data_IF_364889840465
#
_entry.id   IF_364889840465
#
_cell.length_a   1.000
_cell.length_b   1.000
_cell.length_c   1.000
_cell.angle_alpha   90.00
_cell.angle_beta   90.00
_cell.angle_gamma   90.00
#
_symmetry.space_group_name_H-M   'P 1'
#
loop_
_entity.id
_entity.type
_entity.pdbx_description
1 polymer ?
#
# COMPACT_ATOMS: atom_id res chain seq x y z
N UNK A 1 19.91 23.66 -18.40
CA UNK A 1 18.71 23.80 -17.84
C UNK A 1 18.11 22.39 -18.59
N UNK A 2 17.49 21.74 -18.00
CA UNK A 2 16.63 20.47 -18.39
C UNK A 2 15.38 20.99 -19.36
N UNK A 3 15.17 20.65 -20.64
CA UNK A 3 13.96 21.01 -21.19
C UNK A 3 12.74 20.51 -20.88
N UNK A 4 11.60 20.76 -21.21
CA UNK A 4 10.43 20.09 -21.41
C UNK A 4 10.52 18.72 -21.90
N UNK A 5 10.93 18.74 -22.87
CA UNK A 5 11.26 17.19 -23.31
C UNK A 5 12.05 16.16 -22.26
N UNK A 6 12.98 16.70 -21.73
CA UNK A 6 14.12 16.14 -20.66
C UNK A 6 13.21 15.47 -19.22
N UNK A 7 12.18 16.18 -18.86
CA UNK A 7 11.27 16.45 -17.90
C UNK A 7 9.92 15.31 -18.47
N UNK A 8 9.80 15.68 -19.17
CA UNK A 8 8.45 14.54 -19.84
C UNK A 8 8.87 13.13 -20.05
N UNK A 9 10.10 12.78 -20.50
CA UNK A 9 10.79 11.59 -20.66
C UNK A 9 11.10 10.93 -19.61
N UNK A 10 11.87 11.58 -18.75
CA UNK A 10 11.78 11.19 -17.23
C UNK A 10 10.69 10.56 -16.39
N UNK A 11 9.37 11.72 -16.45
CA UNK A 11 8.51 11.62 -15.89
C UNK A 11 7.32 10.33 -16.15
N UNK A 12 7.61 10.31 -17.74
CA UNK A 12 7.24 8.92 -17.56
C UNK A 12 7.71 7.70 -17.58
N UNK A 13 8.94 7.92 -17.93
CA UNK A 13 10.04 6.27 -17.16
C UNK A 13 9.38 6.26 -15.65
N UNK A 14 9.52 7.18 -14.68
CA UNK A 14 9.44 6.97 -12.97
C UNK A 14 8.20 6.62 -13.00
N UNK A 15 6.93 7.71 -13.47
CA UNK A 15 5.86 6.96 -12.87
C UNK A 15 4.97 5.24 -13.97
N UNK A 16 5.66 4.82 -15.16
CA UNK A 16 5.59 3.87 -15.77
C UNK A 16 6.08 2.77 -14.72
N UNK A 17 6.85 2.99 -14.56
CA UNK A 17 7.99 2.11 -13.35
C UNK A 17 6.74 1.42 -12.20
N UNK A 18 6.89 3.09 -11.75
CA UNK A 18 5.85 3.01 -10.53
C UNK A 18 4.83 2.20 -10.60
N UNK A 19 4.30 2.31 -11.82
CA UNK A 19 3.08 1.20 -12.05
C UNK A 19 2.97 0.58 -12.06
N UNK A 20 3.95 -0.28 -12.70
CA UNK A 20 4.98 -2.06 -12.40
C UNK A 20 4.74 -2.52 -11.05
N UNK A 21 5.79 -1.55 -10.58
CA UNK A 21 5.74 -1.91 -8.98
C UNK A 21 4.51 -1.90 -8.29
N UNK A 22 3.36 -1.27 -8.79
CA UNK A 22 2.17 -1.33 -8.18
C UNK A 22 1.12 -2.67 -8.51
N UNK A 23 1.24 -3.10 -9.76
CA UNK A 23 0.63 -4.15 -10.34
C UNK A 23 1.49 -5.09 -9.88
N UNK A 24 3.35 -5.54 -9.28
CA UNK A 24 3.82 -6.58 -8.81
C UNK A 24 3.22 -6.91 -7.26
N UNK A 25 3.56 -5.53 -6.52
CA UNK A 25 2.87 -5.60 -5.05
C UNK A 25 1.15 -5.85 -5.07
N UNK A 26 -0.10 -5.54 -5.85
CA UNK A 26 -0.60 -5.87 -5.76
C UNK A 26 -0.93 -7.75 -6.15
N UNK A 27 -0.57 -8.18 -7.06
CA UNK A 27 -0.21 -9.79 -7.67
C UNK A 27 0.31 -10.44 -6.08
N UNK A 28 1.64 -10.00 -5.68
CA UNK A 28 2.35 -10.54 -4.86
C UNK A 28 1.68 -10.39 -3.09
N UNK A 29 0.98 -9.15 -3.16
CA UNK A 29 -0.10 -9.19 -1.48
C UNK A 29 -0.93 -10.13 -1.76
N UNK A 30 -1.76 -10.64 -2.93
CA UNK A 30 -2.72 -11.88 -3.04
C UNK A 30 -2.41 -13.02 -2.62
N UNK A 31 -1.08 -13.57 -2.89
CA UNK A 31 -0.87 -14.70 -2.55
C UNK A 31 -0.56 -15.36 -1.34
N UNK A 32 -1.45 -16.61 -0.61
CA UNK A 32 -1.20 -17.01 0.38
C UNK A 32 0.12 -16.81 1.23
N UNK A 33 1.05 -17.57 0.27
CA UNK A 33 2.41 -17.55 0.84
C UNK A 33 2.86 -16.54 1.17
N UNK A 34 2.57 -15.17 1.02
CA UNK A 34 3.54 -14.07 1.32
C UNK A 34 2.48 -12.95 2.13
N UNK A 35 1.20 -13.83 2.70
CA UNK A 35 0.74 -13.47 3.82
C UNK A 35 1.11 -13.03 5.30
N UNK A 36 2.10 -13.73 5.12
CA UNK A 36 2.78 -12.91 6.42
C UNK A 36 3.83 -12.24 6.43
N UNK A 37 4.51 -11.95 5.38
CA UNK A 37 5.06 -10.76 4.78
C UNK A 37 4.40 -9.41 4.86
N UNK A 38 3.41 -8.85 3.67
CA UNK A 38 2.76 -8.13 3.74
C UNK A 38 1.43 -7.78 5.28
N UNK A 39 1.02 -8.87 5.87
CA UNK A 39 0.56 -8.60 6.94
C UNK A 39 1.56 -9.24 8.00
N UNK A 40 2.70 -9.35 8.70
CA UNK A 40 2.98 -9.30 9.63
C UNK A 40 2.75 -9.14 11.26
N UNK A 41 2.46 -7.72 11.24
CA UNK A 41 1.68 -6.69 12.25
C UNK A 41 0.54 -7.65 12.73
N UNK A 42 -0.29 -8.11 11.71
CA UNK A 42 -1.58 -8.64 12.50
C UNK A 42 -1.31 -10.21 13.02
N UNK A 43 -0.46 -10.93 12.37
CA UNK A 43 0.00 -11.98 13.17
C UNK A 43 1.02 -11.52 14.71
N UNK A 44 1.34 -10.62 14.56
CA UNK A 44 2.14 -10.28 15.95
C UNK A 44 1.47 -9.90 16.68
N UNK A 45 0.36 -9.26 16.53
CA UNK A 45 -1.23 -8.85 17.41
C UNK A 45 -1.70 -10.06 17.97
N UNK A 46 -1.84 -11.43 17.36
CA UNK A 46 -2.60 -12.42 17.50
C UNK A 46 -3.98 -11.98 16.61
N UNK A 47 -4.25 -10.90 15.97
CA UNK A 47 -5.54 -10.21 15.37
C UNK A 47 -5.31 -10.99 14.16
N UNK A 48 -4.65 -11.97 13.10
CA UNK A 48 -4.99 -12.51 12.25
C UNK A 48 -4.01 -14.39 12.56
N UNK A 49 -4.62 -15.73 12.60
CA UNK A 49 -4.16 -16.56 12.83
C UNK A 49 -3.78 -17.60 11.50
N UNK A 50 -3.02 -18.13 11.04
CA UNK A 50 -3.15 -18.55 9.97
C UNK A 50 -4.18 -20.16 9.21
N UNK A 51 -4.48 -19.84 8.79
CA UNK A 51 -5.23 -20.99 7.84
C UNK A 51 -5.16 -22.45 7.86
N UNK A 52 -4.83 -22.76 9.50
CA UNK A 52 -4.12 -23.69 9.44
C UNK A 52 -5.08 -25.01 9.16
N UNK A 53 -6.36 -25.36 8.98
CA UNK A 53 -6.79 -26.61 8.72
C UNK A 53 -8.07 -26.97 7.54
N UNK A 54 -8.40 -25.81 6.26
CA UNK A 54 -9.27 -26.21 5.94
C UNK A 54 -9.47 -25.97 4.20
N UNK A 55 -8.75 -26.65 3.39
CA UNK A 55 -8.61 -26.24 2.02
C UNK A 55 -7.82 -26.98 1.19
N UNK A 56 -8.38 -27.10 -0.09
CA UNK A 56 -7.24 -28.09 -0.58
C UNK A 56 -6.12 -27.73 -0.95
N UNK A 57 -4.87 -28.49 -1.40
CA UNK A 57 -3.40 -27.50 -1.05
C UNK A 57 -2.74 -26.73 -1.92
N UNK A 58 -3.64 -27.18 -3.38
CA UNK A 58 -3.27 -26.06 -4.60
C UNK A 58 -3.56 -23.98 -4.21
N UNK A 59 -4.90 -24.12 -3.58
CA UNK A 59 -5.56 -22.99 -2.93
C UNK A 59 -4.90 -22.43 -1.56
N UNK A 60 -3.39 -22.93 -1.09
CA UNK A 60 -3.38 -22.40 0.16
C UNK A 60 -1.44 -22.04 -0.50
N UNK A 61 -1.57 -21.71 -1.66
CA UNK A 61 0.01 -21.45 -2.33
C UNK A 61 -0.71 -20.57 -3.69
N UNK A 62 -1.70 -20.65 -4.25
CA UNK A 62 -1.80 -19.78 -5.31
C UNK A 62 -2.90 -18.70 -5.26
N UNK A 63 -3.59 -17.68 -4.98
CA UNK A 63 -4.75 -17.44 -5.83
C UNK A 63 -5.17 -17.18 -6.69
N UNK A 64 -6.20 -18.06 -7.14
CA UNK A 64 -6.58 -17.87 -8.65
C UNK A 64 -7.93 -17.07 -8.80
N UNK A 65 -8.43 -16.13 -8.04
CA UNK A 65 -9.57 -15.34 -8.15
C UNK A 65 -9.24 -14.39 -9.10
N UNK A 66 -9.41 -14.38 -9.90
CA UNK A 66 -9.16 -13.03 -11.09
C UNK A 66 -9.78 -11.93 -10.27
N UNK A 67 -11.49 -11.98 -10.12
CA UNK A 67 -12.04 -11.29 -9.42
C UNK A 67 -11.24 -9.94 -8.50
N UNK A 68 -10.46 -10.75 -7.79
CA UNK A 68 -9.29 -9.92 -6.91
C UNK A 68 -8.31 -9.11 -7.34
N UNK A 69 -8.06 -9.30 -8.29
CA UNK A 69 -7.00 -8.89 -9.08
C UNK A 69 -7.53 -7.36 -10.19
N UNK A 70 -9.16 -7.72 -10.52
CA UNK A 70 -9.69 -6.21 -11.24
C UNK A 70 -9.78 -4.87 -10.54
N UNK A 71 -9.20 -5.64 -8.70
CA UNK A 71 -9.42 -4.72 -7.52
C UNK A 71 -8.52 -4.04 -6.86
N UNK A 72 -7.50 -4.44 -7.82
CA UNK A 72 -5.88 -4.37 -7.42
C UNK A 72 -5.51 -3.12 -6.54
N UNK A 73 -6.29 -1.54 -7.10
CA UNK A 73 -6.34 -0.30 -6.11
C UNK A 73 -6.85 -0.31 -4.87
N UNK A 74 -8.11 -1.63 -4.49
CA UNK A 74 -8.81 -0.94 -3.23
C UNK A 74 -8.10 -1.06 -1.92
N UNK A 75 -6.70 -1.36 -1.98
CA UNK A 75 -5.95 -1.05 -0.61
C UNK A 75 -5.84 0.38 -0.12
N UNK A 76 -5.58 1.40 -1.36
CA UNK A 76 -5.87 2.56 -1.40
C UNK A 76 -6.86 3.41 -0.38
N UNK A 77 -7.82 3.09 -0.39
CA UNK A 77 -8.94 3.85 0.16
C UNK A 77 -9.34 2.81 1.34
N UNK A 78 -8.98 1.43 1.63
CA UNK A 78 -9.01 1.00 2.68
C UNK A 78 -7.81 1.32 3.88
N UNK A 79 -6.71 1.67 3.31
CA UNK A 79 -5.71 2.38 4.07
C UNK A 79 -5.97 3.63 4.56
N UNK A 80 -6.71 4.73 4.13
CA UNK A 80 -7.19 5.78 4.68
C UNK A 80 -8.76 5.47 5.81
N UNK A 81 -9.03 4.38 5.82
CA UNK A 81 -10.70 4.09 6.41
C UNK A 81 -10.17 3.77 8.29
N UNK A 82 -8.85 3.81 8.45
CA UNK A 82 -8.46 3.21 9.82
C UNK A 82 -8.09 4.86 10.61
N UNK A 83 -9.05 5.00 11.81
CA UNK A 83 -9.38 6.60 11.94
C UNK A 83 -7.79 6.87 13.05
N UNK A 84 -7.39 7.88 13.21
CA UNK A 84 -5.97 8.37 13.70
C UNK A 84 -5.77 7.49 15.10
N UNK A 85 -7.15 7.57 16.29
CA UNK A 85 -6.62 7.04 17.51
C UNK A 85 -6.56 5.55 17.83
N UNK A 86 -7.71 4.66 16.26
CA UNK A 86 -6.80 3.26 15.99
C UNK A 86 -5.78 3.46 15.36
N UNK A 87 -4.83 4.07 14.63
CA UNK A 87 -3.76 3.75 14.18
C UNK A 87 -2.88 4.24 15.09
N UNK A 88 -3.08 4.74 16.30
CA UNK A 88 -2.23 4.86 17.33
C UNK A 88 -2.35 3.93 18.18
N UNK A 89 -3.53 2.78 18.63
CA UNK A 89 -3.28 2.06 19.01
C UNK A 89 -3.05 1.07 17.86
N UNK A 90 -3.19 0.78 17.50
CA UNK A 90 -2.53 -0.17 16.22
C UNK A 90 -0.77 -0.81 16.40
N UNK A 91 -0.35 0.85 15.62
CA UNK A 91 1.11 1.10 15.30
C UNK A 91 1.99 1.62 16.04
N UNK A 92 1.32 2.50 17.00
CA UNK A 92 1.88 3.44 18.08
C UNK A 92 2.15 4.78 18.15
N UNK A 93 2.63 5.81 18.73
CA UNK A 93 2.37 6.85 18.62
C UNK A 93 3.33 7.88 17.63
N UNK A 94 4.77 6.85 17.77
CA UNK A 94 5.89 7.38 16.72
C UNK A 94 5.30 7.28 15.33
N UNK A 95 4.79 6.29 14.96
CA UNK A 95 4.05 5.90 13.65
C UNK A 95 3.13 6.56 13.53
N UNK A 96 2.07 7.41 14.16
CA UNK A 96 1.32 8.26 13.37
C UNK A 96 1.80 9.70 13.60
N UNK A 97 2.73 9.81 14.39
CA UNK A 97 3.53 11.13 14.19
C UNK A 97 4.28 11.42 12.79
N UNK A 98 5.11 9.96 12.93
CA UNK A 98 5.84 9.84 11.51
C UNK A 98 4.81 10.27 10.10
N UNK A 99 3.28 10.01 10.30
CA UNK A 99 2.62 9.77 8.92
C UNK A 99 2.07 11.28 9.21
N UNK A 100 1.87 11.78 10.12
CA UNK A 100 1.46 13.14 10.04
C UNK A 100 2.40 14.53 9.63
N UNK A 101 3.94 14.05 9.43
CA UNK A 101 4.58 14.92 8.84
C UNK A 101 4.56 15.28 7.34
N UNK A 102 4.29 14.02 6.73
CA UNK A 102 3.36 13.89 5.02
C UNK A 102 2.42 14.63 4.68
N UNK A 103 1.51 14.90 6.01
CA UNK A 103 0.50 15.23 5.66
C UNK A 103 0.38 16.64 5.53
N UNK A 104 0.82 17.13 6.84
CA UNK A 104 1.84 18.66 7.10
C UNK A 104 2.19 18.71 5.77
N UNK A 105 3.16 18.19 5.46
CA UNK A 105 4.03 18.26 3.88
C UNK A 105 3.08 19.06 2.94
N UNK A 106 1.96 17.75 3.12
CA UNK A 106 1.16 17.95 1.73
C UNK A 106 0.24 19.21 2.22
N UNK A 107 -0.07 19.57 2.89
CA UNK A 107 -0.77 20.81 2.96
C UNK A 107 -0.35 21.94 3.19
N UNK A 108 1.10 22.54 3.35
CA UNK A 108 2.30 23.38 3.53
C UNK A 108 2.38 23.58 1.60
N UNK A 109 2.88 22.41 0.81
CA UNK A 109 3.06 22.51 -0.39
C UNK A 109 1.77 23.16 -1.03
N UNK A 110 0.77 22.24 -0.92
CA UNK A 110 -0.84 22.87 -1.76
C UNK A 110 -1.17 23.85 -1.17
N UNK A 111 -0.72 24.52 0.02
CA UNK A 111 -1.00 26.19 0.08
C UNK A 111 0.11 26.66 -0.73
N UNK A 112 1.39 26.31 -0.60
CA UNK A 112 2.36 27.26 -1.79
C UNK A 112 1.73 27.04 -3.21
N UNK A 113 1.50 26.26 -3.60
CA UNK A 113 1.24 25.92 -4.90
C UNK A 113 -0.03 26.79 -5.68
N UNK A 114 -0.82 27.05 -4.27
CA UNK A 114 -2.10 27.64 -4.78
C UNK A 114 -2.00 29.36 -4.83
N UNK A 115 -0.52 29.80 -4.29
CA UNK A 115 -0.08 30.96 -4.12
C UNK A 115 0.27 31.59 -5.28
N UNK A 116 1.33 30.74 -5.98
CA UNK A 116 1.99 31.24 -7.20
C UNK A 116 1.44 30.38 -8.63
#
# INVERSE_FOLDING_TARGET
>A
MATLQDIGVSAAINILTAFIFLLVFAVLRLQPFNDRVYFSKWYLKGLRSSPTHAGAFVRRFVNLDFRSYLKFLNWMPEAIRMPEPELIDHAGLDSAVYLRIYLIGYAANLMLCLLF
#
